data_IF_165971376632
#
_entry.id   IF_165971376632
#
_cell.length_a   1.000
_cell.length_b   1.000
_cell.length_c   1.000
_cell.angle_alpha   90.00
_cell.angle_beta   90.00
_cell.angle_gamma   90.00
#
_symmetry.space_group_name_H-M   'P 1'
#
loop_
_entity.id
_entity.type
_entity.pdbx_description
1 polymer ?
#
# COMPACT_ATOMS: atom_id res chain seq x y z
N UNK A 1 -16.74 32.10 -4.18
CA UNK A 1 -15.83 32.68 -2.97
C UNK A 1 -16.24 34.12 -3.60
N UNK A 2 -16.86 35.01 -4.90
CA UNK A 2 -16.76 35.72 -5.00
C UNK A 2 -18.43 36.27 -4.90
N UNK A 3 -19.18 35.41 -4.09
CA UNK A 3 -20.86 35.71 -4.19
C UNK A 3 -21.80 35.73 -5.47
N UNK A 4 -21.11 34.91 -6.65
CA UNK A 4 -21.73 35.23 -7.51
C UNK A 4 -22.63 33.96 -7.55
N UNK A 5 -22.75 32.71 -6.72
CA UNK A 5 -23.41 31.50 -6.51
C UNK A 5 -23.53 31.33 -5.38
N UNK A 6 -24.59 30.86 -4.57
CA UNK A 6 -24.84 30.43 -3.53
C UNK A 6 -24.04 29.08 -2.99
N UNK A 7 -23.38 28.02 -3.52
CA UNK A 7 -22.67 27.19 -3.36
C UNK A 7 -22.62 26.44 -5.17
N UNK A 8 -21.41 25.42 -4.70
CA UNK A 8 -20.62 25.08 -6.00
C UNK A 8 -20.53 23.46 -5.52
N UNK A 9 -21.45 22.94 -6.16
CA UNK A 9 -20.94 21.25 -6.34
C UNK A 9 -19.61 20.64 -6.86
N UNK A 10 -19.00 19.83 -6.61
CA UNK A 10 -17.91 19.16 -6.52
C UNK A 10 -18.44 17.37 -6.84
N UNK A 11 -17.69 17.21 -8.08
CA UNK A 11 -18.18 15.64 -8.52
C UNK A 11 -17.37 14.80 -8.39
N UNK A 12 -16.96 13.90 -7.32
CA UNK A 12 -15.66 13.31 -7.53
C UNK A 12 -16.31 12.09 -8.84
N UNK A 13 -15.04 11.73 -9.50
CA UNK A 13 -15.33 11.19 -11.04
C UNK A 13 -13.53 10.32 -10.51
N UNK A 14 -13.96 8.81 -10.45
CA UNK A 14 -13.18 7.79 -10.51
C UNK A 14 -12.75 6.98 -12.22
N UNK A 15 -11.84 6.72 -12.49
CA UNK A 15 -11.62 6.42 -14.08
C UNK A 15 -10.32 5.62 -14.08
N UNK A 16 -11.08 4.14 -14.18
CA UNK A 16 -10.21 2.98 -13.91
C UNK A 16 -10.23 2.33 -15.35
N UNK A 17 -9.05 1.20 -15.68
CA UNK A 17 -8.74 0.52 -17.13
C UNK A 17 -8.52 -0.67 -16.70
N UNK A 18 -8.96 -1.73 -17.27
CA UNK A 18 -9.14 -2.83 -17.00
C UNK A 18 -7.01 -3.22 -17.94
N UNK A 19 -6.33 -2.58 -18.66
CA UNK A 19 -5.20 -2.07 -18.53
C UNK A 19 -5.09 -0.97 -19.69
N UNK A 20 -3.78 -0.54 -19.77
CA UNK A 20 -3.71 0.58 -20.44
C UNK A 20 -2.30 0.52 -21.00
N UNK A 21 -2.14 0.96 -22.04
CA UNK A 21 -1.12 0.83 -22.58
C UNK A 21 0.47 1.83 -22.65
N UNK A 22 -0.03 3.00 -21.94
CA UNK A 22 1.33 3.64 -21.18
C UNK A 22 2.09 3.12 -20.12
N UNK A 23 1.30 1.89 -19.19
CA UNK A 23 1.78 1.23 -18.29
C UNK A 23 3.80 0.98 -18.45
N UNK A 24 3.83 0.73 -19.22
CA UNK A 24 5.49 0.53 -19.82
C UNK A 24 6.04 1.63 -19.44
N UNK A 25 5.85 3.04 -20.44
CA UNK A 25 6.05 4.37 -20.49
C UNK A 25 5.98 4.66 -18.71
N UNK A 26 5.27 4.63 -18.12
CA UNK A 26 5.71 4.74 -16.60
C UNK A 26 6.45 4.45 -16.00
N UNK A 27 6.53 3.06 -16.32
CA UNK A 27 7.77 1.74 -15.71
C UNK A 27 8.73 2.63 -16.21
N UNK A 28 9.05 3.31 -17.24
CA UNK A 28 10.32 3.95 -17.91
C UNK A 28 10.74 5.23 -17.05
N UNK A 29 9.85 5.63 -16.89
CA UNK A 29 9.99 7.03 -15.92
C UNK A 29 10.25 6.92 -15.07
N UNK A 30 9.12 5.89 -13.95
CA UNK A 30 9.46 4.98 -12.34
C UNK A 30 10.81 5.36 -12.10
N UNK A 31 11.79 4.70 -13.22
CA UNK A 31 13.03 4.28 -13.30
C UNK A 31 13.90 5.24 -13.19
N UNK A 32 13.99 6.33 -13.48
CA UNK A 32 14.17 7.77 -13.76
C UNK A 32 14.61 8.10 -15.32
N UNK A 33 14.07 7.60 -16.06
CA UNK A 33 13.89 7.79 -17.60
C UNK A 33 13.46 8.95 -18.07
N UNK A 34 13.40 9.94 -19.25
CA UNK A 34 12.98 10.97 -19.66
C UNK A 34 11.55 10.61 -20.00
N UNK A 35 10.75 11.82 -20.35
CA UNK A 35 9.32 11.52 -21.01
C UNK A 35 9.89 11.98 -22.33
N UNK A 36 9.29 10.48 -22.88
CA UNK A 36 9.62 10.75 -24.51
C UNK A 36 8.45 11.85 -25.23
N UNK A 37 9.14 12.90 -25.86
CA UNK A 37 8.78 14.08 -26.45
C UNK A 37 7.38 13.18 -27.32
N UNK A 38 5.66 13.92 -27.13
CA UNK A 38 4.72 13.64 -27.35
C UNK A 38 4.84 14.20 -29.36
N UNK A 39 4.89 13.67 -30.31
CA UNK A 39 5.57 13.99 -31.73
C UNK A 39 4.19 13.10 -32.27
N UNK A 40 4.21 13.71 -33.73
CA UNK A 40 3.24 12.72 -35.14
C UNK A 40 4.14 11.52 -34.80
N UNK A 41 5.23 10.86 -34.64
CA UNK A 41 5.66 9.67 -34.57
C UNK A 41 5.31 8.49 -33.58
N UNK A 42 4.72 9.46 -32.28
CA UNK A 42 4.48 8.78 -31.41
C UNK A 42 2.81 8.40 -31.46
N UNK A 43 1.81 9.74 -31.89
CA UNK A 43 0.49 9.49 -31.93
C UNK A 43 0.33 8.34 -33.51
N UNK A 44 1.62 8.32 -34.41
CA UNK A 44 1.09 7.36 -35.58
C UNK A 44 1.29 5.93 -35.11
N UNK A 45 2.56 5.26 -33.94
CA UNK A 45 2.60 4.31 -33.26
C UNK A 45 1.35 3.90 -32.48
N UNK A 46 1.15 4.96 -31.79
CA UNK A 46 -0.35 4.73 -30.76
C UNK A 46 -1.75 4.12 -31.50
N UNK A 47 -1.83 4.89 -33.00
CA UNK A 47 -2.95 4.41 -33.88
C UNK A 47 -2.88 3.25 -34.26
N UNK A 48 -1.68 2.89 -34.50
CA UNK A 48 -1.22 1.24 -34.91
C UNK A 48 -1.37 0.37 -33.89
N UNK A 49 -0.88 0.55 -32.51
CA UNK A 49 -1.07 -0.14 -31.71
C UNK A 49 -1.96 -0.52 -31.36
N UNK A 50 -3.49 0.82 -31.13
CA UNK A 50 -4.83 0.51 -30.88
C UNK A 50 -5.56 -0.26 -31.93
N UNK A 51 -5.14 -0.61 -33.03
CA UNK A 51 -5.44 -1.82 -33.86
C UNK A 51 -5.10 -3.19 -33.82
N UNK A 52 -4.37 -3.80 -32.83
CA UNK A 52 -4.09 -4.75 -32.96
C UNK A 52 -4.11 -5.64 -30.93
N UNK A 53 -3.78 -4.39 -30.35
CA UNK A 53 -4.08 -5.13 -28.58
C UNK A 53 -5.61 -4.79 -28.14
N UNK A 54 -6.37 -6.08 -27.48
CA UNK A 54 -7.44 -5.18 -27.00
C UNK A 54 -6.83 -4.74 -25.37
N UNK A 55 -7.36 -3.53 -25.13
CA UNK A 55 -7.07 -3.13 -23.69
C UNK A 55 -8.37 -3.35 -22.57
N UNK A 56 -9.30 -4.21 -23.05
CA UNK A 56 -10.05 -4.44 -22.30
C UNK A 56 -11.03 -2.86 -22.10
N UNK A 57 -11.70 -2.47 -20.75
CA UNK A 57 -12.77 -1.55 -20.86
C UNK A 57 -12.11 -0.51 -19.55
N UNK A 58 -12.63 0.22 -19.83
CA UNK A 58 -12.87 1.66 -19.22
C UNK A 58 -13.82 2.18 -18.18
N UNK A 59 -13.38 1.78 -16.85
CA UNK A 59 -14.87 2.48 -16.20
C UNK A 59 -14.72 3.60 -15.53
N UNK A 60 -15.93 4.52 -15.60
CA UNK A 60 -16.32 5.65 -15.23
C UNK A 60 -17.32 5.40 -14.23
N UNK A 61 -17.07 6.22 -12.94
CA UNK A 61 -17.74 6.48 -11.81
C UNK A 61 -18.00 7.78 -11.34
N UNK A 62 -19.38 8.22 -10.94
CA UNK A 62 -19.36 9.58 -10.43
C UNK A 62 -19.75 8.92 -8.96
N UNK A 63 -18.86 9.57 -7.89
CA UNK A 63 -18.85 9.61 -6.61
C UNK A 63 -20.29 11.04 -5.82
N UNK A 64 -20.64 10.43 -4.91
CA UNK A 64 -21.15 11.92 -4.19
C UNK A 64 -20.84 13.19 -4.55
N UNK A 65 -21.69 14.44 -4.52
CA UNK A 65 -21.06 15.79 -4.70
C UNK A 65 -20.38 16.07 -3.66
N UNK A 66 -19.70 16.90 -3.16
CA UNK A 66 -19.38 17.59 -2.19
C UNK A 66 -19.79 18.82 -2.14
N UNK A 67 -20.38 19.45 -1.18
CA UNK A 67 -20.59 20.81 -1.69
C UNK A 67 -19.35 21.59 -1.01
N UNK A 68 -19.05 22.76 -1.75
CA UNK A 68 -18.13 23.83 -1.49
C UNK A 68 -18.06 24.39 -0.11
N UNK A 69 -19.51 25.12 0.04
CA UNK A 69 -19.78 25.61 1.41
C UNK A 69 -20.05 25.10 2.28
N UNK A 70 -20.23 23.37 2.43
CA UNK A 70 -20.32 23.00 3.77
C UNK A 70 -18.59 23.25 4.34
N UNK A 71 -17.37 23.14 3.15
CA UNK A 71 -16.52 24.01 4.04
C UNK A 71 -15.57 25.39 4.21
N UNK A 72 -16.14 26.22 3.11
CA UNK A 72 -15.82 27.26 3.46
C UNK A 72 -16.70 28.24 3.89
N UNK A 73 -17.94 27.52 4.58
CA UNK A 73 -19.27 28.44 5.22
C UNK A 73 -20.00 29.29 4.14
N UNK A 74 -20.77 29.84 5.05
CA UNK A 74 -21.47 31.01 3.83
C UNK A 74 -20.42 32.26 3.15
N UNK A 75 -21.14 32.40 2.09
CA UNK A 75 -20.37 33.80 1.27
C UNK A 75 -20.23 34.75 2.35
N UNK A 76 -18.94 35.46 2.56
CA UNK A 76 -18.73 36.45 3.28
C UNK A 76 -18.50 36.14 4.57
N UNK A 77 -19.06 34.83 5.25
CA UNK A 77 -18.30 34.51 6.21
C UNK A 77 -16.70 34.49 6.71
N UNK A 78 -16.49 34.14 8.01
CA UNK A 78 -15.30 34.18 8.90
C UNK A 78 -14.16 33.18 8.30
N UNK A 79 -14.60 32.21 7.42
CA UNK A 79 -13.80 31.49 6.69
C UNK A 79 -13.36 32.20 5.70
N UNK A 80 -13.94 32.82 5.00
CA UNK A 80 -13.58 32.99 3.71
C UNK A 80 -13.16 34.48 3.80
N UNK A 81 -13.21 34.97 4.43
CA UNK A 81 -12.63 36.40 5.02
C UNK A 81 -10.72 35.98 5.58
N UNK A 82 -10.47 35.19 6.20
CA UNK A 82 -9.32 34.99 6.66
C UNK A 82 -8.79 34.27 5.45
N UNK A 83 -7.24 34.67 4.73
CA UNK A 83 -6.57 33.60 4.16
C UNK A 83 -6.12 32.51 4.55
N UNK A 84 -5.86 32.35 5.91
CA UNK A 84 -5.32 31.03 6.58
C UNK A 84 -6.53 30.13 6.55
N UNK A 85 -7.42 30.81 7.30
CA UNK A 85 -8.40 29.40 7.28
C UNK A 85 -9.08 29.17 6.07
N UNK A 86 -8.99 29.90 5.18
CA UNK A 86 -9.83 29.63 3.71
C UNK A 86 -8.71 28.61 2.60
N UNK A 87 -7.22 28.75 3.08
CA UNK A 87 -6.03 27.79 2.38
C UNK A 87 -6.43 26.25 3.48
N UNK A 88 -6.43 26.81 4.71
CA UNK A 88 -6.94 25.30 5.02
C UNK A 88 -8.37 24.65 4.99
N UNK A 89 -9.60 25.46 4.87
CA UNK A 89 -10.81 24.80 3.98
C UNK A 89 -11.01 24.55 2.86
N UNK A 90 -9.77 24.83 1.70
CA UNK A 90 -9.62 24.20 1.01
C UNK A 90 -8.82 23.23 0.51
N UNK A 91 -7.32 23.40 1.45
CA UNK A 91 -6.97 21.86 1.16
C UNK A 91 -7.72 20.79 1.86
N UNK A 92 -8.85 20.54 2.94
CA UNK A 92 -9.44 20.22 3.55
C UNK A 92 -10.52 19.71 2.00
N UNK A 93 -11.25 20.47 1.79
CA UNK A 93 -11.93 19.93 0.32
C UNK A 93 -11.60 19.26 -1.01
N UNK A 94 -10.09 19.73 -1.21
CA UNK A 94 -9.41 19.03 -2.01
C UNK A 94 -8.88 17.61 -1.34
N UNK A 95 -8.42 17.75 -0.27
CA UNK A 95 -8.67 16.12 0.28
C UNK A 95 -9.61 15.15 0.41
N UNK A 96 -11.20 15.90 0.68
CA UNK A 96 -12.41 15.14 1.10
C UNK A 96 -12.64 14.65 -0.76
N UNK A 97 -12.17 15.63 -1.74
CA UNK A 97 -13.21 14.94 -2.70
C UNK A 97 -11.79 13.67 -3.46
N UNK A 98 -10.24 14.09 -3.25
CA UNK A 98 -9.13 12.88 -3.83
C UNK A 98 -9.76 11.58 -3.05
N UNK A 99 -10.17 11.82 -1.80
CA UNK A 99 -10.34 10.48 -0.80
C UNK A 99 -12.08 9.73 -1.07
N UNK A 100 -12.82 10.47 -1.96
CA UNK A 100 -13.98 10.52 -2.25
C UNK A 100 -13.80 9.30 -4.11
N UNK A 101 -13.14 9.82 -4.49
CA UNK A 101 -12.23 9.44 -5.64
C UNK A 101 -11.41 8.20 -5.37
N UNK A 102 -10.88 8.18 -4.62
CA UNK A 102 -9.98 6.77 -4.24
C UNK A 102 -10.98 5.47 -3.50
N UNK A 103 -12.05 6.04 -3.01
CA UNK A 103 -13.19 5.11 -2.70
C UNK A 103 -14.10 4.45 -3.89
N UNK A 104 -14.29 5.46 -4.47
CA UNK A 104 -15.24 5.74 -5.88
C UNK A 104 -14.53 4.44 -6.62
N UNK A 105 -13.08 4.35 -6.86
CA UNK A 105 -12.57 3.60 -7.51
C UNK A 105 -12.73 1.85 -7.81
N UNK A 106 -13.35 1.44 -8.60
CA UNK A 106 -13.96 -0.40 -8.98
C UNK A 106 -12.23 -0.96 -8.75
N UNK A 107 -11.91 -1.70 -7.69
CA UNK A 107 -11.48 -2.71 -8.09
C UNK A 107 -11.21 -3.85 -9.32
N UNK A 108 -10.63 -4.12 -10.68
CA UNK A 108 -10.65 -4.51 -11.72
C UNK A 108 -9.55 -6.13 -11.70
N UNK A 109 -10.57 -6.92 -12.50
CA UNK A 109 -9.46 -8.06 -12.49
C UNK A 109 -8.29 -8.39 -12.39
N UNK A 110 -7.76 -7.29 -13.50
CA UNK A 110 -6.02 -7.11 -13.34
C UNK A 110 -5.34 -6.47 -12.11
N UNK A 111 -6.14 -5.72 -11.38
CA UNK A 111 -5.34 -5.14 -10.27
C UNK A 111 -5.80 -6.38 -9.23
N UNK A 112 -6.70 -7.00 -8.90
CA UNK A 112 -6.47 -8.60 -8.13
C UNK A 112 -5.38 -9.42 -8.46
N UNK A 113 -5.65 -9.88 -9.59
CA UNK A 113 -4.78 -10.66 -10.50
C UNK A 113 -3.19 -10.03 -9.90
N UNK A 114 -2.51 -9.27 -10.31
CA UNK A 114 -0.76 -9.06 -10.21
C UNK A 114 -1.03 -8.73 -8.92
N UNK A 115 -2.08 -8.09 -8.04
CA UNK A 115 -1.88 -8.52 -6.19
C UNK A 115 -1.72 -9.80 -5.95
N UNK A 116 -2.47 -10.93 -6.19
CA UNK A 116 -2.18 -12.09 -5.58
C UNK A 116 -0.66 -12.67 -6.32
N UNK A 117 -0.20 -12.44 -7.27
CA UNK A 117 0.86 -12.56 -8.25
C UNK A 117 1.96 -11.83 -7.23
N UNK A 118 1.77 -10.34 -7.16
CA UNK A 118 3.42 -9.43 -6.34
C UNK A 118 3.18 -9.89 -4.34
N UNK A 119 2.58 -10.78 -4.10
CA UNK A 119 2.19 -11.22 -2.89
C UNK A 119 3.16 -12.73 -2.62
N UNK A 120 3.36 -13.27 -3.77
CA UNK A 120 4.62 -14.35 -3.84
C UNK A 120 5.90 -14.00 -4.31
N UNK A 121 6.34 -12.77 -4.62
CA UNK A 121 7.42 -12.24 -4.78
C UNK A 121 8.31 -13.25 -6.11
N UNK A 122 7.66 -13.42 -6.98
CA UNK A 122 8.16 -13.90 -7.65
C UNK A 122 8.15 -15.08 -8.44
N UNK A 123 7.67 -15.88 -7.05
CA UNK A 123 7.36 -17.12 -7.03
C UNK A 123 6.17 -17.57 -8.58
N UNK A 124 6.75 -18.12 -9.09
CA UNK A 124 5.68 -18.64 -9.94
C UNK A 124 4.44 -20.28 -9.38
N UNK A 125 3.24 -19.48 -9.69
CA UNK A 125 2.26 -20.13 -9.20
C UNK A 125 1.29 -20.85 -10.53
N UNK A 126 0.89 -21.89 -10.19
CA UNK A 126 -0.28 -22.70 -10.48
C UNK A 126 -1.45 -22.35 -10.71
N UNK A 127 -2.36 -22.46 -11.32
CA UNK A 127 -3.50 -21.78 -12.05
C UNK A 127 -4.48 -21.78 -10.64
N UNK A 128 -4.38 -23.63 -9.64
CA UNK A 128 -5.35 -23.74 -8.33
C UNK A 128 -4.60 -22.63 -7.63
N UNK A 129 -3.47 -22.57 -7.15
CA UNK A 129 -2.62 -21.48 -6.37
C UNK A 129 -2.94 -19.89 -6.64
N UNK A 130 -3.44 -19.55 -8.19
CA UNK A 130 -3.76 -18.37 -8.08
C UNK A 130 -5.11 -18.30 -7.67
N UNK A 131 -6.35 -19.31 -7.94
CA UNK A 131 -7.69 -19.28 -7.81
C UNK A 131 -7.73 -18.90 -6.27
N UNK A 132 -6.95 -19.90 -5.70
CA UNK A 132 -6.87 -19.57 -4.26
C UNK A 132 -6.83 -17.84 -3.40
N UNK A 133 -5.69 -17.56 -3.84
CA UNK A 133 -5.52 -16.24 -3.11
C UNK A 133 -6.56 -15.63 -3.88
N UNK A 134 -6.90 -15.62 -4.94
CA UNK A 134 -8.35 -14.65 -5.74
C UNK A 134 -9.42 -14.94 -4.34
N UNK A 135 -9.69 -16.08 -3.88
CA UNK A 135 -10.74 -16.25 -2.86
C UNK A 135 -10.32 -15.38 -1.89
N UNK A 136 -9.71 -15.13 -1.41
CA UNK A 136 -9.60 -14.83 0.13
C UNK A 136 -9.45 -12.88 -0.48
N UNK A 137 -8.92 -12.48 -1.50
CA UNK A 137 -9.16 -11.31 -1.73
C UNK A 137 -10.50 -10.97 -2.46
N UNK A 138 -11.34 -11.49 -2.78
CA UNK A 138 -12.62 -11.26 -3.63
C UNK A 138 -13.57 -11.23 -1.93
N UNK A 139 -13.65 -12.38 -0.68
CA UNK A 139 -14.00 -12.39 0.25
C UNK A 139 -13.77 -11.28 1.25
N UNK A 140 -12.44 -10.74 0.86
CA UNK A 140 -12.30 -10.07 1.69
C UNK A 140 -12.76 -8.42 1.24
N UNK A 141 -12.83 -8.48 -0.45
CA UNK A 141 -13.57 -7.03 -0.72
C UNK A 141 -14.83 -7.20 -0.67
N UNK A 142 -15.67 -8.55 -0.80
CA UNK A 142 -17.41 -8.77 -0.70
C UNK A 142 -18.21 -8.15 0.86
N UNK A 143 -16.86 -8.63 1.54
CA UNK A 143 -17.22 -7.95 3.63
C UNK A 143 -17.32 -6.80 3.74
N UNK A 144 -16.74 -6.08 3.29
CA UNK A 144 -16.34 -4.80 3.10
C UNK A 144 -17.00 -3.35 2.34
N UNK A 145 -17.47 -4.47 1.14
CA UNK A 145 -19.21 -3.91 0.12
C UNK A 145 -17.58 -3.00 -0.95
N UNK A 146 -17.07 -3.23 -0.97
CA UNK A 146 -15.82 -2.50 -2.05
C UNK A 146 -16.34 -2.44 -3.25
N UNK A 147 -16.43 -1.43 -4.10
CA UNK A 147 -16.91 -1.29 -5.56
C UNK A 147 -15.70 -2.00 -6.39
N UNK A 148 -16.68 -3.44 -7.03
CA UNK A 148 -15.78 -4.19 -7.81
C UNK A 148 -16.25 -4.02 -9.47
N UNK A 149 -15.64 -4.44 -10.72
CA UNK A 149 -15.89 -4.07 -11.95
C UNK A 149 -16.25 -5.87 -12.36
N UNK A 150 -17.41 -5.69 -13.41
CA UNK A 150 -17.96 -6.79 -13.66
C UNK A 150 -17.18 -8.26 -13.95
N UNK A 151 -15.92 -7.64 -14.91
CA UNK A 151 -14.43 -8.46 -14.92
C UNK A 151 -14.43 -8.76 -13.74
N UNK A 152 -14.02 -8.05 -12.57
CA UNK A 152 -13.30 -8.43 -10.95
C UNK A 152 -14.08 -9.96 -10.53
N UNK A 153 -15.84 -9.11 -10.39
CA UNK A 153 -16.94 -10.15 -10.13
C UNK A 153 -17.03 -11.58 -10.86
N UNK A 154 -16.60 -11.37 -11.57
CA UNK A 154 -16.53 -12.67 -12.20
C UNK A 154 -15.39 -13.49 -12.50
N UNK A 155 -14.16 -13.18 -11.66
CA UNK A 155 -12.91 -14.11 -11.27
C UNK A 155 -13.27 -15.24 -9.97
N UNK A 156 -14.63 -15.30 -9.65
CA UNK A 156 -15.19 -16.89 -9.00
C UNK A 156 -15.04 -18.08 -10.31
N UNK A 157 -14.70 -17.64 -11.37
CA UNK A 157 -15.26 -18.35 -11.99
C UNK A 157 -14.15 -19.16 -12.96
N UNK A 158 -13.38 -19.81 -12.94
CA UNK A 158 -12.18 -20.52 -13.64
C UNK A 158 -12.03 -19.69 -15.11
N UNK A 159 -12.93 -19.83 -16.16
CA UNK A 159 -12.94 -19.25 -16.98
C UNK A 159 -12.51 -17.60 -17.16
N UNK A 160 -12.86 -17.07 -15.93
CA UNK A 160 -12.34 -15.21 -16.23
C UNK A 160 -10.74 -15.27 -15.67
N UNK A 161 -10.47 -16.34 -14.45
CA UNK A 161 -9.35 -16.30 -14.14
C UNK A 161 -8.46 -16.53 -14.96
N UNK A 162 -8.90 -17.50 -16.06
CA UNK A 162 -8.14 -18.09 -17.07
C UNK A 162 -7.47 -16.90 -18.23
N UNK A 163 -8.64 -16.33 -18.60
CA UNK A 163 -8.65 -14.87 -19.65
C UNK A 163 -8.19 -13.83 -18.84
N UNK A 164 -7.79 -13.83 -17.75
CA UNK A 164 -7.38 -12.58 -17.08
C UNK A 164 -6.08 -12.80 -17.31
N UNK A 165 -5.52 -13.82 -16.68
CA UNK A 165 -4.11 -14.60 -16.80
C UNK A 165 -3.54 -14.35 -18.58
N UNK A 166 -4.45 -14.47 -19.21
CA UNK A 166 -4.04 -14.62 -20.49
C UNK A 166 -3.86 -13.59 -21.35
N UNK A 167 -4.56 -12.49 -20.78
CA UNK A 167 -4.75 -11.03 -21.07
C UNK A 167 -3.36 -10.44 -20.69
N UNK A 168 -3.23 -10.39 -19.32
CA UNK A 168 -1.90 -10.06 -18.64
C UNK A 168 -0.73 -10.51 -19.41
N UNK A 169 -0.86 -12.02 -19.71
CA UNK A 169 0.10 -12.20 -20.50
C UNK A 169 0.66 -11.74 -22.06
N UNK A 170 -0.51 -11.64 -22.66
CA UNK A 170 -0.72 -10.85 -24.29
C UNK A 170 0.09 -9.44 -23.90
N UNK A 171 -0.68 -8.54 -22.68
CA UNK A 171 0.26 -7.24 -22.09
C UNK A 171 1.34 -7.49 -21.91
N UNK A 172 2.06 -8.50 -21.55
CA UNK A 172 3.64 -8.19 -21.35
C UNK A 172 3.83 -7.92 -19.67
N UNK A 173 2.66 -8.29 -18.55
CA UNK A 173 2.51 -7.78 -17.04
C UNK A 173 3.22 -9.36 -16.47
N UNK A 174 2.31 -10.40 -17.00
CA UNK A 174 2.38 -12.04 -16.55
C UNK A 174 3.65 -12.78 -17.16
N UNK A 175 4.08 -13.48 -16.52
CA UNK A 175 4.95 -14.56 -17.76
C UNK A 175 4.18 -15.84 -17.55
N UNK A 176 3.74 -16.35 -18.57
CA UNK A 176 3.75 -17.64 -17.95
C UNK A 176 4.76 -19.14 -18.64
N UNK A 177 4.98 -20.03 -17.64
CA UNK A 177 5.76 -21.00 -17.92
C UNK A 177 5.42 -22.26 -17.96
N UNK A 178 5.86 -23.19 -18.76
CA UNK A 178 5.35 -24.44 -18.89
C UNK A 178 4.87 -24.74 -20.42
N UNK A 179 4.94 -26.30 -20.92
CA UNK A 179 3.98 -26.42 -21.88
C UNK A 179 2.74 -26.62 -22.21
N UNK A 180 1.97 -25.93 -22.38
CA UNK A 180 0.38 -25.81 -22.44
C UNK A 180 -0.58 -27.10 -21.75
N UNK A 181 0.07 -28.02 -21.08
CA UNK A 181 -1.20 -28.36 -20.20
C UNK A 181 -1.79 -27.91 -18.48
N UNK A 182 -0.15 -27.63 -18.02
CA UNK A 182 0.12 -27.18 -16.46
C UNK A 182 0.75 -25.44 -16.79
N UNK A 183 0.51 -24.76 -17.11
CA UNK A 183 1.59 -23.47 -17.13
C UNK A 183 1.55 -23.05 -15.97
N UNK A 184 2.72 -22.10 -14.78
CA UNK A 184 2.56 -21.71 -14.16
C UNK A 184 2.46 -19.99 -14.28
N UNK A 185 1.97 -19.18 -13.87
CA UNK A 185 2.67 -18.09 -13.73
C UNK A 185 3.53 -17.18 -12.91
N UNK A 186 3.93 -16.05 -13.40
CA UNK A 186 4.94 -15.44 -11.95
C UNK A 186 4.97 -14.18 -12.71
N UNK A 187 5.66 -12.77 -12.02
CA UNK A 187 5.87 -11.61 -12.62
C UNK A 187 7.18 -11.92 -12.22
N UNK A 188 7.89 -11.27 -13.14
CA UNK A 188 9.40 -11.13 -13.63
C UNK A 188 10.04 -10.21 -13.12
N UNK A 189 10.97 -9.69 -12.41
CA UNK A 189 11.32 -8.56 -12.10
C UNK A 189 11.08 -7.21 -13.56
N UNK A 190 11.52 -7.81 -14.39
CA UNK A 190 11.08 -6.71 -15.15
C UNK A 190 9.67 -5.93 -15.91
N UNK A 191 9.06 -6.94 -14.93
CA UNK A 191 7.75 -5.98 -14.93
C UNK A 191 6.55 -6.32 -13.89
N UNK A 192 7.73 -6.47 -13.17
CA UNK A 192 6.95 -5.97 -11.65
C UNK A 192 7.06 -4.31 -11.70
N UNK A 193 7.46 -3.05 -12.14
CA UNK A 193 6.49 -2.06 -11.89
C UNK A 193 5.52 -1.88 -12.60
N UNK A 194 5.37 -2.53 -13.45
CA UNK A 194 4.25 -3.13 -14.44
C UNK A 194 2.56 -3.49 -13.92
N UNK A 195 2.90 -4.73 -12.84
CA UNK A 195 2.40 -5.35 -12.30
C UNK A 195 1.52 -4.12 -10.84
N UNK A 196 2.73 -3.45 -10.17
CA UNK A 196 2.50 -2.74 -9.54
C UNK A 196 1.48 -1.18 -9.91
N UNK A 197 1.58 -0.73 -10.72
CA UNK A 197 0.49 0.36 -11.32
C UNK A 197 -0.80 -0.39 -11.27
N UNK A 198 -0.64 -1.49 -11.49
CA UNK A 198 -1.94 -2.08 -11.58
C UNK A 198 -2.73 -2.69 -9.95
N UNK A 199 -1.80 -3.04 -8.81
CA UNK A 199 -1.83 -3.11 -7.79
C UNK A 199 -2.20 -1.97 -6.91
N UNK A 200 -1.52 -0.99 -7.30
CA UNK A 200 -1.81 0.12 -6.76
C UNK A 200 -3.46 1.39 -7.05
N UNK A 201 -4.26 0.57 -7.59
CA UNK A 201 -5.36 1.16 -7.79
C UNK A 201 -6.25 0.73 -6.64
N UNK A 202 -5.72 -0.92 -6.03
CA UNK A 202 -6.92 -1.20 -4.89
C UNK A 202 -6.18 -1.13 -3.73
N UNK A 203 -4.72 -0.66 -3.40
CA UNK A 203 -4.01 -0.85 -1.91
C UNK A 203 -4.68 -0.20 -0.99
N UNK A 204 -5.14 1.23 -1.08
CA UNK A 204 -5.86 2.07 0.03
C UNK A 204 -6.96 1.17 0.33
N UNK A 205 -7.51 0.07 -0.82
CA UNK A 205 -8.82 -0.61 0.15
C UNK A 205 -8.05 -1.52 1.50
N UNK A 206 -6.79 -2.47 0.96
CA UNK A 206 -6.23 -2.68 1.73
C UNK A 206 -5.75 -2.32 3.07
N UNK A 207 -5.27 -1.29 3.14
CA UNK A 207 -4.37 -0.06 3.89
C UNK A 207 -4.81 -0.68 5.60
N UNK A 208 -5.76 -0.40 5.44
CA UNK A 208 -6.57 -0.38 7.07
C UNK A 208 -5.92 -2.33 7.67
N UNK A 209 -6.31 -3.18 6.84
CA UNK A 209 -5.94 -4.69 7.61
C UNK A 209 -4.44 -4.42 7.15
N UNK A 210 -3.66 -4.02 6.29
CA UNK A 210 -1.90 -3.93 6.70
C UNK A 210 -1.13 -3.69 7.57
N UNK A 211 -1.92 -2.30 8.79
CA UNK A 211 -1.59 -1.80 9.46
C UNK A 211 -1.99 -2.43 10.54
N UNK A 212 -3.15 -3.07 11.02
CA UNK A 212 -3.75 -4.36 11.65
C UNK A 212 -2.47 -5.35 12.12
N UNK A 213 -2.07 -5.93 10.80
CA UNK A 213 -1.49 -6.63 10.95
C UNK A 213 -0.32 -6.60 11.76
N UNK A 214 0.55 -5.29 11.07
CA UNK A 214 1.86 -4.53 11.70
C UNK A 214 1.89 -4.16 13.46
N UNK A 215 0.14 -3.89 13.33
CA UNK A 215 0.17 -3.53 14.77
C UNK A 215 -0.31 -4.58 15.79
N UNK A 216 -1.00 -6.10 15.22
CA UNK A 216 -1.13 -6.93 16.09
C UNK A 216 0.57 -7.62 16.42
N UNK A 217 1.44 -7.59 15.52
CA UNK A 217 2.65 -8.11 15.69
C UNK A 217 3.45 -7.59 16.61
N UNK A 218 3.17 -6.15 16.28
CA UNK A 218 4.06 -5.17 17.22
C UNK A 218 3.48 -5.51 19.16
N UNK A 219 1.97 -5.64 19.07
CA UNK A 219 1.41 -5.58 20.13
C UNK A 219 1.86 -7.61 21.10
N UNK A 220 2.08 -8.22 20.19
CA UNK A 220 3.17 -9.65 20.86
C UNK A 220 3.81 -9.46 21.12
N UNK A 221 4.96 -8.51 20.93
CA UNK A 221 6.27 -8.40 20.73
C UNK A 221 6.35 -7.62 22.21
N UNK A 222 5.63 -6.57 22.49
CA UNK A 222 5.88 -6.04 23.66
C UNK A 222 5.20 -6.78 24.62
N UNK A 223 4.30 -7.63 24.30
CA UNK A 223 3.96 -8.51 25.58
C UNK A 223 5.11 -9.65 25.94
N UNK A 224 6.22 -10.10 24.90
CA UNK A 224 6.83 -10.29 25.28
C UNK A 224 8.56 -10.30 25.91
N UNK A 225 8.58 -8.57 25.51
CA UNK A 225 9.27 -8.22 26.26
C UNK A 225 9.44 -8.02 27.86
N UNK A 226 8.34 -7.49 28.11
CA UNK A 226 8.07 -7.74 29.25
C UNK A 226 7.71 -9.06 30.40
N UNK A 227 7.76 -9.85 29.45
CA UNK A 227 7.74 -11.29 30.57
C UNK A 227 9.09 -11.58 30.46
N UNK A 228 10.06 -11.18 29.79
CA UNK A 228 11.13 -11.36 29.42
C UNK A 228 12.07 -10.88 30.77
N UNK A 229 11.62 -9.73 31.37
CA UNK A 229 11.83 -8.36 32.13
C UNK A 229 11.56 -8.94 33.37
N UNK A 230 10.10 -9.55 34.07
CA UNK A 230 9.82 -10.38 34.80
C UNK A 230 10.80 -11.27 35.45
N UNK A 231 11.07 -12.51 34.81
CA UNK A 231 12.17 -13.63 34.87
C UNK A 231 13.63 -13.13 35.18
N UNK A 232 14.31 -11.82 34.77
CA UNK A 232 15.49 -11.60 35.11
C UNK A 232 15.54 -10.86 36.38
N UNK A 233 14.50 -11.02 37.64
CA UNK A 233 14.62 -10.86 39.12
C UNK A 233 15.33 -9.31 38.96
N UNK A 234 15.17 -7.97 38.40
CA UNK A 234 15.65 -6.90 38.51
C UNK A 234 14.00 -6.26 39.07
N UNK A 235 14.03 -6.32 40.46
CA UNK A 235 13.16 -5.22 41.39
C UNK A 235 13.37 -3.71 41.48
N UNK A 236 13.25 -3.16 40.12
CA UNK A 236 13.45 -1.60 39.83
C UNK A 236 11.66 -1.40 39.60
N UNK A 237 11.31 -0.51 40.67
CA UNK A 237 10.03 0.21 41.31
C UNK A 237 9.55 0.97 40.26
N UNK A 238 8.28 0.88 39.85
CA UNK A 238 7.25 0.96 38.59
C UNK A 238 7.27 0.42 37.37
N UNK A 239 7.30 -0.77 37.75
CA UNK A 239 6.73 -1.93 36.39
C UNK A 239 5.06 -1.44 36.15
N UNK A 240 5.22 -0.87 34.85
CA UNK A 240 3.99 -0.48 34.29
C UNK A 240 3.80 -1.79 33.10
N UNK A 241 2.37 -2.63 34.03
CA UNK A 241 2.24 -3.53 33.16
C UNK A 241 2.04 -3.55 31.82
N UNK A 242 2.39 -4.50 30.99
CA UNK A 242 2.65 -4.10 29.88
C UNK A 242 1.18 -4.19 29.00
N UNK A 243 0.34 -3.17 28.69
CA UNK A 243 -0.76 -3.19 27.60
C UNK A 243 -0.82 -3.20 26.25
N UNK A 244 -1.08 -4.51 25.90
CA UNK A 244 -0.86 -5.14 24.51
C UNK A 244 -1.62 -4.35 23.75
N UNK A 245 -2.66 -3.47 23.72
CA UNK A 245 -3.55 -3.09 23.21
C UNK A 245 -3.44 -1.91 23.02
N UNK A 246 -2.71 -0.96 24.24
CA UNK A 246 -2.17 0.43 23.82
C UNK A 246 -1.04 0.58 23.13
N UNK A 247 -0.16 -0.69 22.89
CA UNK A 247 0.76 -0.87 21.94
C UNK A 247 0.24 -1.10 20.44
N UNK A 248 -0.90 -1.59 20.43
CA UNK A 248 -1.42 -1.80 19.06
C UNK A 248 -1.93 -0.74 18.55
N UNK A 249 -2.79 0.29 19.21
CA UNK A 249 -2.55 1.69 18.82
C UNK A 249 -1.92 2.97 19.07
N UNK A 250 -0.70 2.92 19.23
CA UNK A 250 0.22 3.49 18.95
C UNK A 250 1.27 3.20 18.39
N UNK A 251 1.20 1.98 17.78
CA UNK A 251 1.29 1.53 16.62
C UNK A 251 0.97 1.65 15.60
N UNK A 252 -0.22 1.83 15.36
CA UNK A 252 -1.44 2.39 14.26
C UNK A 252 -1.22 4.01 14.05
N UNK A 253 -1.17 5.03 14.90
CA UNK A 253 -0.75 5.84 15.12
C UNK A 253 0.60 6.82 14.53
N UNK A 254 1.57 5.64 14.78
CA UNK A 254 2.60 5.89 14.22
C UNK A 254 2.67 5.55 12.56
N UNK A 255 2.52 4.58 12.11
CA UNK A 255 2.14 4.00 11.35
C UNK A 255 1.47 5.30 10.08
N UNK A 256 0.11 5.61 10.84
CA UNK A 256 -0.66 6.54 10.03
C UNK A 256 0.41 8.05 10.06
N UNK A 257 1.06 8.25 10.89
CA UNK A 257 2.04 9.38 10.88
C UNK A 257 3.33 9.13 9.67
N UNK A 258 3.79 8.05 9.65
CA UNK A 258 4.82 7.53 8.63
C UNK A 258 4.14 7.56 7.07
N UNK A 259 2.98 7.51 7.09
CA UNK A 259 2.37 7.04 5.72
C UNK A 259 1.24 8.10 5.44
N UNK A 260 1.44 9.27 6.46
CA UNK A 260 0.63 10.40 5.70
C UNK A 260 0.39 11.25 4.61
N UNK A 261 2.24 10.90 3.71
CA UNK A 261 2.10 11.69 2.48
C UNK A 261 1.77 10.81 1.70
N UNK A 262 1.46 9.26 1.55
CA UNK A 262 1.17 8.61 0.94
C UNK A 262 -0.32 8.08 0.35
N UNK A 263 -1.02 8.05 1.52
CA UNK A 263 -1.93 7.98 1.74
C UNK A 263 -3.18 8.82 2.38
N UNK A 264 -4.33 9.18 1.76
CA UNK A 264 -5.58 9.35 2.43
C UNK A 264 -6.07 9.07 3.49
N UNK A 265 -5.70 9.61 4.99
CA UNK A 265 -6.55 9.52 5.95
C UNK A 265 -7.94 9.76 6.56
N UNK A 266 -8.77 9.21 7.10
CA UNK A 266 -9.71 9.94 7.88
C UNK A 266 -9.48 10.67 9.05
N UNK A 267 -9.99 11.60 9.76
CA UNK A 267 -9.75 12.03 11.16
C UNK A 267 -9.69 11.08 12.03
N UNK A 268 -8.92 11.69 13.06
CA UNK A 268 -7.98 10.68 14.19
C UNK A 268 -9.41 9.71 14.33
N UNK A 269 -10.41 9.98 15.07
CA UNK A 269 -10.78 9.36 15.71
C UNK A 269 -11.93 8.69 14.67
N UNK A 270 -11.83 8.66 13.75
CA UNK A 270 -12.89 7.70 12.99
C UNK A 270 -12.21 6.94 12.08
N UNK A 271 -10.69 7.01 12.03
CA UNK A 271 -10.24 6.05 11.24
C UNK A 271 -9.65 5.50 12.59
N UNK A 272 -9.45 5.13 14.07
CA UNK A 272 -9.43 4.55 14.82
C UNK A 272 -10.77 3.54 14.99
N UNK A 273 -12.28 4.56 14.67
CA UNK A 273 -13.24 3.82 14.52
C UNK A 273 -12.97 2.69 13.27
N UNK A 274 -12.53 3.04 12.29
CA UNK A 274 -12.49 1.62 10.94
C UNK A 274 -11.87 0.93 11.45
N UNK A 275 -10.22 0.85 11.92
CA UNK A 275 -9.48 0.12 12.45
C UNK A 275 -10.16 -0.91 13.45
N UNK A 276 -10.75 -0.51 14.43
CA UNK A 276 -11.52 -1.41 15.06
C UNK A 276 -12.60 -2.35 14.19
N UNK A 277 -13.25 -1.75 13.90
CA UNK A 277 -14.23 -2.36 13.10
C UNK A 277 -13.78 -2.98 11.83
N UNK A 278 -12.41 -3.19 11.88
CA UNK A 278 -11.25 -4.11 10.93
C UNK A 278 -11.45 -5.07 11.48
N UNK A 279 -10.45 -4.77 12.73
CA UNK A 279 -9.96 -5.99 13.72
C UNK A 279 -11.24 -6.90 14.17
N UNK A 280 -12.66 -6.01 14.55
CA UNK A 280 -13.70 -7.06 14.58
C UNK A 280 -14.19 -7.95 13.65
N UNK A 281 -13.65 -7.54 12.47
CA UNK A 281 -14.14 -8.11 11.15
C UNK A 281 -13.52 -9.75 11.19
N UNK A 282 -12.08 -9.51 11.49
CA UNK A 282 -10.85 -11.06 11.47
C UNK A 282 -10.93 -11.64 12.91
N UNK A 283 -11.61 -10.53 14.15
CA UNK A 283 -11.83 -11.58 15.30
C UNK A 283 -12.37 -10.42 16.25
N UNK A 284 -13.95 -10.56 16.40
CA UNK A 284 -14.62 -9.55 17.67
C UNK A 284 -14.00 -9.81 18.74
N UNK A 285 -13.35 -10.39 19.50
CA UNK A 285 -12.69 -10.69 20.76
C UNK A 285 -11.36 -10.30 20.87
N UNK A 286 -10.99 -9.19 19.58
CA UNK A 286 -9.08 -8.81 19.17
C UNK A 286 -8.63 -8.56 20.57
N UNK A 287 -9.16 -7.34 21.27
CA UNK A 287 -8.33 -7.02 22.12
C UNK A 287 -8.23 -7.76 24.01
N UNK A 288 -9.28 -8.76 23.62
CA UNK A 288 -9.10 -9.85 24.54
C UNK A 288 -7.69 -10.66 24.46
N UNK A 289 -7.39 -10.98 23.19
CA UNK A 289 -6.89 -11.98 22.19
C UNK A 289 -5.46 -11.32 22.71
N UNK A 290 -5.44 -9.93 22.54
CA UNK A 290 -3.79 -9.27 22.56
C UNK A 290 -3.23 -9.52 24.09
N UNK A 291 -4.60 -9.12 25.02
CA UNK A 291 -4.17 -9.36 26.40
C UNK A 291 -3.66 -10.46 26.96
N UNK A 292 -3.90 -11.70 26.10
CA UNK A 292 -3.81 -13.24 26.55
C UNK A 292 -2.57 -13.23 26.53
N UNK A 293 -1.65 -12.53 25.34
CA UNK A 293 -0.18 -12.49 25.62
C UNK A 293 0.09 -12.60 23.93
N UNK A 294 1.46 -13.30 24.14
CA UNK A 294 2.21 -13.19 22.51
C UNK A 294 1.98 -14.47 21.63
N UNK A 295 1.87 -15.40 22.30
CA UNK A 295 1.15 -16.73 21.38
C UNK A 295 -0.15 -16.43 21.07
N UNK A 296 -1.46 -15.79 22.01
CA UNK A 296 -2.59 -15.59 21.44
C UNK A 296 -2.51 -14.39 20.24
N UNK A 297 -1.64 -13.24 20.34
CA UNK A 297 -1.44 -12.61 19.49
C UNK A 297 -0.76 -12.75 18.11
N UNK A 298 0.00 -13.66 18.01
CA UNK A 298 0.37 -14.38 16.27
C UNK A 298 -0.46 -15.68 16.08
N UNK A 299 -1.69 -16.27 16.82
CA UNK A 299 -2.79 -17.10 16.33
C UNK A 299 -3.78 -16.03 16.06
N UNK A 300 -3.64 -14.50 16.74
CA UNK A 300 -4.46 -13.88 15.78
C UNK A 300 -4.38 -13.00 14.62
N UNK A 301 -2.98 -13.07 14.56
CA UNK A 301 -2.41 -12.33 13.00
C UNK A 301 -2.26 -13.90 12.00
N UNK A 302 -2.27 -15.27 12.64
CA UNK A 302 -2.56 -16.51 11.40
C UNK A 302 -3.59 -16.75 11.28
N UNK A 303 -4.62 -15.98 11.95
CA UNK A 303 -6.18 -16.09 11.42
C UNK A 303 -6.58 -14.74 10.38
N UNK A 304 -6.28 -13.64 10.21
CA UNK A 304 -6.58 -12.88 9.73
C UNK A 304 -6.10 -12.81 8.56
N UNK A 305 -6.74 -12.68 7.49
CA UNK A 305 -7.05 -13.35 5.82
C UNK A 305 -7.51 -11.89 5.49
N UNK A 306 -7.18 -11.24 3.81
CA UNK A 306 -5.70 -11.99 3.51
C UNK A 306 -4.85 -11.00 4.45
N UNK A 307 -3.47 -11.93 4.59
CA UNK A 307 -1.72 -11.02 4.97
C UNK A 307 -1.65 -10.64 3.57
N UNK A 308 -1.87 -9.16 4.28
CA UNK A 308 -1.47 -8.02 2.74
C UNK A 308 -0.13 -6.94 3.08
N UNK A 309 0.07 -7.09 4.22
CA UNK A 309 1.24 -6.03 4.79
C UNK A 309 2.55 -5.71 3.49
N UNK A 310 3.26 -6.59 3.88
CA UNK A 310 4.14 -6.53 2.66
C UNK A 310 3.95 -6.44 1.57
N UNK A 311 2.59 -6.46 0.92
CA UNK A 311 1.99 -5.85 -0.62
C UNK A 311 2.05 -4.85 -0.53
N UNK A 312 1.17 -3.97 0.40
CA UNK A 312 0.66 -2.75 0.65
C UNK A 312 1.67 -1.96 1.22
N UNK A 313 2.45 -1.97 2.10
CA UNK A 313 3.60 -1.08 2.83
C UNK A 313 4.79 -0.87 2.81
N UNK A 314 5.04 -2.46 2.01
CA UNK A 314 7.06 -2.99 1.92
C UNK A 314 7.02 -1.33 0.87
N UNK A 315 6.26 -1.88 -0.27
CA UNK A 315 7.39 -0.09 -1.39
C UNK A 315 7.67 0.65 -0.23
N UNK A 316 6.99 1.44 0.13
CA UNK A 316 7.07 3.04 1.32
C UNK A 316 7.95 2.69 1.91
N UNK A 317 8.08 1.46 2.86
CA UNK A 317 9.09 1.44 3.68
C UNK A 317 10.27 1.37 3.62
N UNK A 318 10.15 0.19 2.27
CA UNK A 318 11.98 0.29 1.74
C UNK A 318 12.39 1.09 0.97
N UNK A 319 11.50 2.27 0.36
CA UNK A 319 11.93 3.52 -0.34
C UNK A 319 12.78 4.76 0.96
N UNK A 320 11.41 4.56 1.86
CA UNK A 320 11.64 5.74 3.11
C UNK A 320 12.91 5.20 4.22
N UNK A 321 13.59 3.92 3.68
CA UNK A 321 14.66 3.12 4.51
C UNK A 321 15.75 3.76 3.88
N UNK A 322 15.74 3.99 2.73
CA UNK A 322 17.22 3.94 1.75
C UNK A 322 17.16 5.72 1.69
N UNK A 323 16.36 6.82 1.73
CA UNK A 323 16.35 8.23 2.25
C UNK A 323 16.91 8.16 3.93
N UNK A 324 16.16 7.30 4.45
CA UNK A 324 16.74 7.31 5.84
C UNK A 324 18.60 6.60 6.27
N UNK A 325 18.74 5.64 4.77
CA UNK A 325 20.05 5.14 5.68
C UNK A 325 21.57 6.52 4.62
N UNK A 326 20.81 7.12 3.54
CA UNK A 326 21.26 7.96 3.12
C UNK A 326 21.70 9.03 4.35
N UNK A 327 20.46 9.94 4.62
CA UNK A 327 20.94 10.87 6.25
C UNK A 327 21.75 10.29 7.11
N UNK A 328 21.41 9.38 7.45
CA UNK A 328 22.31 8.61 8.47
C UNK A 328 23.87 8.10 8.16
N UNK A 329 24.31 7.98 7.44
CA UNK A 329 25.31 7.87 6.95
C UNK A 329 26.49 8.98 6.25
N UNK A 330 25.59 10.03 5.69
CA UNK A 330 26.41 11.12 5.02
C UNK A 330 25.75 12.56 5.32
N UNK A 331 26.61 13.37 6.32
CA UNK A 331 26.36 14.39 6.97
C UNK A 331 26.68 15.92 5.81
N UNK A 332 27.78 15.37 4.17
CA UNK A 332 27.49 16.28 3.28
C UNK A 332 26.56 16.66 2.21
N UNK A 333 25.36 15.42 2.90
CA UNK A 333 23.91 15.53 1.43
C UNK A 333 23.65 16.76 1.78
N UNK A 334 23.11 17.41 1.49
CA UNK A 334 22.28 18.75 1.95
C UNK A 334 21.51 19.52 1.29
N UNK A 335 21.80 19.04 0.14
CA UNK A 335 20.20 19.30 -0.82
C UNK A 335 19.06 17.53 -1.30
N UNK A 336 17.52 18.24 -1.73
CA UNK A 336 17.00 16.82 -1.88
C UNK A 336 17.47 16.52 -3.22
N UNK A 337 17.89 16.89 -4.43
CA UNK A 337 18.65 16.91 -5.44
C UNK A 337 19.76 15.39 -5.16
N UNK A 338 20.34 16.06 -4.20
CA UNK A 338 21.41 14.84 -4.15
C UNK A 338 20.82 13.44 -3.29
N UNK A 339 20.42 13.81 -2.31
CA UNK A 339 19.79 12.68 -0.88
C UNK A 339 18.74 12.21 -2.33
N UNK A 340 18.45 12.37 -3.44
CA UNK A 340 17.47 11.63 -4.10
C UNK A 340 18.09 10.82 -5.30
N UNK A 341 19.62 11.39 -5.67
CA UNK A 341 20.43 10.84 -6.22
C UNK A 341 21.13 9.35 -5.47
N UNK A 342 21.75 10.10 -4.62
CA UNK A 342 22.57 8.71 -3.64
C UNK A 342 21.52 7.48 -3.26
N UNK A 343 20.23 7.86 -2.79
CA UNK A 343 19.07 7.16 -2.58
C UNK A 343 18.86 6.11 -3.78
N UNK A 344 18.82 6.97 -5.39
CA UNK A 344 18.72 6.15 -6.75
C UNK A 344 20.02 5.10 -6.69
N UNK A 345 21.01 5.63 -6.52
CA UNK A 345 22.32 4.49 -6.31
C UNK A 345 22.30 3.59 -5.65
N UNK A 346 22.17 3.81 -4.49
CA UNK A 346 22.05 2.73 -2.83
C UNK A 346 20.99 2.07 -3.42
N UNK A 347 19.19 2.48 -3.55
CA UNK A 347 18.99 1.69 -3.92
C UNK A 347 19.21 0.46 -5.38
N UNK A 348 19.59 0.86 -6.12
CA UNK A 348 19.98 -0.21 -7.22
C UNK A 348 21.16 -1.30 -6.93
N UNK A 349 22.31 -0.67 -5.46
CA UNK A 349 22.72 -2.03 -5.43
C UNK A 349 21.68 -2.81 -4.63
N UNK A 350 21.16 -2.39 -3.57
CA UNK A 350 20.42 -3.04 -2.47
C UNK A 350 19.65 -4.23 -3.65
N UNK A 351 18.74 -3.70 -4.37
CA UNK A 351 18.05 -4.60 -5.60
C UNK A 351 18.79 -5.92 -5.76
N UNK A 352 20.34 -5.20 -6.88
CA UNK A 352 21.27 -6.49 -7.06
C UNK A 352 21.70 -7.16 -5.92
N UNK A 353 21.96 -6.88 -4.55
CA UNK A 353 22.12 -7.63 -3.31
C UNK A 353 20.88 -8.11 -2.70
N UNK A 354 19.60 -8.20 -3.67
CA UNK A 354 18.61 -8.53 -3.19
C UNK A 354 18.56 -8.18 -1.63
N UNK A 355 18.45 -6.93 -1.19
CA UNK A 355 18.31 -6.83 0.31
C UNK A 355 16.76 -5.29 0.12
N UNK A 356 16.36 -5.43 -1.37
CA UNK A 356 15.41 -4.76 -1.64
C UNK A 356 14.51 -6.03 -1.70
N UNK A 357 12.97 -5.92 -1.73
CA UNK A 357 12.38 -7.52 -3.14
C UNK A 357 11.66 -6.74 -3.98
N UNK A 358 11.79 -5.40 -3.72
CA UNK A 358 10.90 -4.79 -4.74
C UNK A 358 11.48 -4.04 -5.40
N UNK A 359 11.87 -3.63 -6.83
CA UNK A 359 12.69 -2.33 -7.60
C UNK A 359 11.70 -1.15 -7.73
N UNK A 360 10.11 -1.47 -7.04
CA UNK A 360 9.19 0.01 -7.18
C UNK A 360 9.57 0.70 -6.20
N UNK A 361 10.50 0.18 -4.99
CA UNK A 361 10.85 0.65 -4.12
C UNK A 361 12.09 1.70 -3.93
N UNK A 362 12.43 1.25 -5.70
CA UNK A 362 13.95 2.73 -6.07
C UNK A 362 13.17 3.66 -6.95
N UNK A 363 12.01 4.44 -6.65
CA UNK A 363 11.80 5.25 -6.82
C UNK A 363 11.61 7.04 -6.47
N UNK A 364 12.35 8.07 -7.71
CA UNK A 364 12.56 9.41 -6.72
C UNK A 364 11.25 10.05 -6.43
N UNK A 365 10.13 9.40 -6.78
CA UNK A 365 8.82 9.75 -6.41
C UNK A 365 8.47 9.59 -4.74
N UNK A 366 8.93 8.35 -4.30
CA UNK A 366 8.80 8.32 -3.15
C UNK A 366 10.01 8.45 -2.12
N UNK A 367 11.39 8.48 -2.70
CA UNK A 367 12.33 9.48 -2.15
C UNK A 367 12.04 10.87 -1.50
N UNK A 368 10.91 11.66 -2.44
CA UNK A 368 10.25 12.76 -2.26
C UNK A 368 9.49 12.86 -1.24
N UNK A 369 9.15 12.08 -1.10
CA UNK A 369 7.61 12.05 -0.35
C UNK A 369 8.15 10.74 0.89
N UNK A 370 9.51 10.65 1.31
CA UNK A 370 10.06 10.15 2.31
C UNK A 370 11.28 11.52 2.72
N UNK A 371 11.76 12.23 1.95
CA UNK A 371 12.28 13.93 1.99
C UNK A 371 11.23 14.58 3.18
N UNK A 372 9.97 14.78 1.95
CA UNK A 372 8.87 15.73 3.11
C UNK A 372 8.47 15.29 4.41
N UNK A 373 8.52 13.41 4.74
CA UNK A 373 8.73 13.28 5.75
C UNK A 373 9.52 13.95 7.01
N UNK A 374 10.73 13.17 6.57
CA UNK A 374 12.14 13.67 7.12
C UNK A 374 11.68 15.07 7.86
N UNK A 375 11.93 15.98 7.06
CA UNK A 375 11.56 17.57 7.33
C UNK A 375 10.34 17.73 8.22
N UNK A 376 9.68 17.05 7.96
CA UNK A 376 8.45 17.07 9.05
C UNK A 376 8.63 16.85 10.12
N UNK A 377 9.66 15.56 10.34
CA UNK A 377 10.40 15.24 11.28
C UNK A 377 11.47 15.70 12.34
N UNK A 378 11.72 17.00 11.66
CA UNK A 378 13.02 17.17 11.92
C UNK A 378 14.08 16.80 11.51
N UNK A 379 14.84 16.42 10.62
CA UNK A 379 15.68 15.10 10.24
C UNK A 379 16.70 15.87 9.62
N UNK A 380 16.79 17.00 9.08
CA UNK A 380 17.27 18.57 8.54
C UNK A 380 17.92 19.06 9.45
N UNK A 381 17.39 19.69 10.86
CA UNK A 381 18.15 21.42 11.52
C UNK A 381 17.70 20.63 13.41
N UNK A 382 18.60 21.44 13.84
CA UNK A 382 18.58 21.17 15.04
C UNK A 382 19.28 20.23 15.86
N UNK A 383 19.10 20.24 17.43
CA UNK A 383 20.30 19.28 18.18
C UNK A 383 19.98 18.32 17.78
N UNK A 384 20.54 17.25 18.13
CA UNK A 384 20.75 15.40 18.55
C UNK A 384 20.26 14.71 16.82
N UNK A 385 21.13 15.58 15.63
CA UNK A 385 20.30 14.98 14.56
C UNK A 385 20.48 13.93 14.06
N UNK A 386 21.73 13.37 14.36
CA UNK A 386 22.63 12.39 14.37
C UNK A 386 22.09 10.98 14.90
N UNK A 387 21.39 11.39 15.84
CA UNK A 387 20.76 10.56 17.05
C UNK A 387 19.61 10.71 16.44
N UNK A 388 18.72 11.31 16.17
CA UNK A 388 17.47 11.63 15.31
C UNK A 388 17.26 10.75 14.29
N UNK A 389 18.23 11.12 13.49
CA UNK A 389 18.73 10.14 11.92
C UNK A 389 18.75 8.82 12.13
N UNK A 390 19.56 8.57 13.03
CA UNK A 390 19.93 6.67 13.57
C UNK A 390 18.51 6.22 14.39
N UNK A 391 17.67 6.88 14.65
CA UNK A 391 16.62 6.74 15.36
C UNK A 391 15.29 6.08 14.31
N UNK A 392 15.25 7.14 13.08
CA UNK A 392 14.06 7.15 12.40
C UNK A 392 14.75 5.68 11.21
N UNK A 393 16.35 6.02 11.31
CA UNK A 393 16.32 4.45 10.42
C UNK A 393 16.22 3.19 11.08
N UNK A 394 16.29 3.12 12.43
CA UNK A 394 16.16 2.31 13.66
C UNK A 394 14.75 1.55 13.01
N UNK A 395 13.80 2.20 13.02
CA UNK A 395 12.07 2.53 12.70
C UNK A 395 11.73 1.51 11.80
N UNK A 396 12.22 2.20 10.86
CA UNK A 396 12.13 1.43 9.47
C UNK A 396 12.93 0.25 9.10
N UNK A 397 14.05 0.24 10.22
CA UNK A 397 14.52 -1.26 9.80
C UNK A 397 14.09 -2.52 10.29
N UNK A 398 13.44 -2.15 11.63
CA UNK A 398 12.36 -2.86 12.31
C UNK A 398 11.21 -2.80 12.11
N UNK A 399 10.35 -2.30 11.23
CA UNK A 399 9.34 -1.83 10.23
C UNK A 399 9.56 -3.11 9.16
N UNK A 400 10.82 -2.83 8.15
CA UNK A 400 11.31 -4.38 7.31
C UNK A 400 10.75 -5.82 7.99
N UNK A 401 12.26 -5.91 9.25
CA UNK A 401 12.07 -6.89 9.91
C UNK A 401 10.57 -7.30 9.85
N UNK A 402 9.45 -6.77 10.29
CA UNK A 402 8.11 -7.14 10.68
C UNK A 402 7.26 -7.53 9.38
N UNK A 403 7.57 -6.35 8.20
CA UNK A 403 7.13 -7.12 7.35
C UNK A 403 7.59 -8.75 6.61
N UNK A 404 8.73 -8.88 6.84
CA UNK A 404 9.62 -9.93 6.30
C UNK A 404 8.76 -11.01 7.24
N UNK A 405 8.38 -11.33 8.56
CA UNK A 405 7.84 -12.01 9.71
C UNK A 405 6.41 -12.58 8.95
N UNK A 406 5.92 -11.32 8.61
CA UNK A 406 4.58 -11.31 7.86
C UNK A 406 4.24 -12.01 6.74
N UNK A 407 5.02 -11.71 5.54
CA UNK A 407 5.12 -11.98 4.00
C UNK A 407 5.45 -13.95 4.68
N UNK A 408 6.77 -14.54 5.69
CA UNK A 408 6.84 -15.76 5.81
C UNK A 408 5.53 -16.39 6.14
N UNK A 409 4.75 -15.78 7.50
CA UNK A 409 3.83 -16.23 7.55
C UNK A 409 2.77 -16.36 6.52
N UNK A 410 2.17 -15.57 5.34
CA UNK A 410 1.63 -15.48 4.04
C UNK A 410 1.35 -16.57 3.46
N UNK A 411 3.15 -16.71 3.26
CA UNK A 411 3.52 -17.41 2.34
C UNK A 411 3.37 -19.54 2.66
N UNK A 412 3.95 -19.34 3.71
CA UNK A 412 3.76 -20.86 4.34
C UNK A 412 2.53 -21.34 4.66
N UNK A 413 1.43 -20.04 4.62
CA UNK A 413 0.03 -20.42 5.07
C UNK A 413 -0.43 -20.70 3.34
N UNK A 414 -0.01 -19.77 2.78
CA UNK A 414 -0.56 -20.06 1.22
C UNK A 414 0.24 -21.68 0.69
N UNK A 415 1.08 -21.74 0.80
CA UNK A 415 1.62 -23.56 0.70
C UNK A 415 0.97 -24.62 0.86
N UNK A 416 0.65 -24.25 2.81
CA UNK A 416 -0.20 -24.94 3.12
C UNK A 416 -1.37 -25.73 2.76
N UNK A 417 -2.00 -24.19 2.45
CA UNK A 417 -3.79 -24.25 1.96
C UNK A 417 -3.93 -24.84 0.84
N UNK A 418 -2.42 -24.88 -0.25
CA UNK A 418 -2.74 -25.00 -1.63
C UNK A 418 -2.59 -26.61 -1.66
N UNK A 419 -1.56 -26.92 -0.66
CA UNK A 419 -1.55 -28.61 -0.77
C UNK A 419 -2.71 -29.23 -0.18
N UNK A 420 -3.56 -28.65 0.84
CA UNK A 420 -4.81 -29.36 1.40
C UNK A 420 -6.17 -29.10 0.20
N UNK A 421 -5.45 -28.43 -0.42
CA UNK A 421 -7.22 -28.12 -1.41
C UNK A 421 -6.67 -29.08 -2.75
N UNK A 422 -5.50 -29.82 -3.02
CA UNK A 422 -5.61 -30.86 -3.94
C UNK A 422 -6.07 -32.35 -3.98
N UNK A 423 -6.41 -32.69 -4.25
CA UNK A 423 -7.54 -33.77 -4.32
C UNK A 423 -6.50 -35.12 -4.22
N UNK A 424 -6.63 -36.04 -2.64
CA UNK A 424 -6.26 -37.13 -2.53
C UNK A 424 -5.93 -38.01 -3.99
N UNK A 425 -5.17 -38.26 -4.60
CA UNK A 425 -4.78 -39.66 -5.59
C UNK A 425 -5.35 -40.74 -5.25
#
# INVERSE_FOLDING_TARGET
LSGRVDDILLLPVSITFDQLHEVSEYAEYARGGSKKPEGFGWLYGFIKAQGSQHYGKVYVRFGEPVSLSSFLGPVGGSVALDPAARRLALQKTAFEVAWRINQGMPVTATALVTTVLLAMQGAALTFAQVRLGLADGMDYLESRSVPRTASARALTGAGAVRATLDALVAGGVVTAVGDGRDPVWLIGPEHQLAATFYRNSLIHFLLDTALCELAVLRAGESASDAGSASDAGSASDTGSVPDPVGAFWDEIARLRDLLKFEFYFQERDEHRRQVAAEMARHDPSWESRLRSGPAAADELLAGMRPLVSHVVVRPFVEAYRLVADVLAHDDTVTSDSDVVREALGLGRQYVAQRRLRSSESVSALLFQTALQLARNRGLFEGDDLAARRAAFLAELRDLVRRLDRIEDLAIRRYIRDAVGAMPAD
#
